data_IF_107048824938
#
_entry.id   IF_107048824938
#
_cell.length_a   1.000
_cell.length_b   1.000
_cell.length_c   1.000
_cell.angle_alpha   90.00
_cell.angle_beta   90.00
_cell.angle_gamma   90.00
#
_symmetry.space_group_name_H-M   'P 1'
#
loop_
_entity.id
_entity.type
_entity.pdbx_description
1 polymer ?
#
# COMPACT_ATOMS: atom_id res chain seq x y z
N UNK A 1 -25.83 4.39 4.86
CA UNK A 1 -24.60 4.64 4.35
C UNK A 1 -23.64 3.29 4.23
N UNK A 2 -23.81 2.17 3.30
CA UNK A 2 -23.84 1.12 3.60
C UNK A 2 -23.54 0.61 2.06
N UNK A 3 -24.21 1.01 1.12
CA UNK A 3 -24.26 0.33 -0.30
C UNK A 3 -22.64 0.56 -1.08
N UNK A 4 -21.75 1.45 -1.08
CA UNK A 4 -20.44 1.87 -1.72
C UNK A 4 -19.34 1.93 -0.81
N UNK A 5 -18.90 1.28 -0.16
CA UNK A 5 -17.84 1.14 1.19
C UNK A 5 -16.61 0.49 0.35
N UNK A 6 -16.60 -0.02 -0.95
CA UNK A 6 -15.14 -0.44 -1.35
C UNK A 6 -15.22 0.31 -2.69
N UNK A 7 -14.05 1.24 -3.07
CA UNK A 7 -14.07 1.30 -4.23
C UNK A 7 -13.18 0.50 -5.04
N UNK A 8 -13.72 0.37 -6.54
CA UNK A 8 -12.62 -0.21 -7.14
C UNK A 8 -12.87 0.23 -8.75
N UNK A 9 -11.66 0.60 -8.88
CA UNK A 9 -11.34 1.00 -10.31
C UNK A 9 -11.35 -0.22 -11.36
N UNK A 10 -11.97 0.21 -13.28
CA UNK A 10 -11.75 -0.70 -13.81
C UNK A 10 -9.71 -0.53 -14.19
N UNK A 11 -9.40 0.77 -14.30
CA UNK A 11 -7.80 0.68 -14.48
C UNK A 11 -6.97 0.52 -12.92
N UNK A 12 -7.06 -0.65 -12.41
CA UNK A 12 -6.36 -1.30 -11.13
C UNK A 12 -4.84 -1.87 -11.04
N UNK A 13 -4.25 -1.71 -12.09
CA UNK A 13 -2.70 -2.24 -12.35
C UNK A 13 -1.83 -1.14 -12.46
N UNK A 14 -0.44 -1.07 -11.85
CA UNK A 14 0.50 -0.66 -11.81
C UNK A 14 1.63 -1.07 -11.52
N UNK A 15 2.68 -0.59 -11.98
CA UNK A 15 4.43 -0.79 -12.20
C UNK A 15 5.09 -0.15 -10.76
N UNK A 16 6.11 -0.84 -10.40
CA UNK A 16 7.02 -0.52 -9.19
C UNK A 16 8.45 -0.93 -9.40
N UNK A 17 9.39 -0.35 -9.08
CA UNK A 17 10.59 -0.25 -9.34
C UNK A 17 11.29 -1.26 -7.61
N UNK A 18 11.39 -2.70 -8.38
CA UNK A 18 11.95 -3.21 -6.93
C UNK A 18 13.26 -3.12 -6.63
N UNK A 19 13.75 -3.31 -5.11
CA UNK A 19 14.92 -3.34 -5.44
C UNK A 19 15.98 -2.12 -6.10
N UNK A 20 15.31 -1.61 -6.87
CA UNK A 20 16.37 -0.53 -7.80
C UNK A 20 17.36 -1.60 -8.67
N UNK A 21 16.18 -2.82 -8.97
CA UNK A 21 16.84 -3.85 -9.84
C UNK A 21 15.94 -3.97 -11.11
N UNK A 22 14.82 -4.46 -10.84
CA UNK A 22 13.19 -4.49 -12.14
C UNK A 22 12.34 -4.30 -11.78
N UNK A 23 11.40 -3.97 -12.91
CA UNK A 23 9.96 -3.51 -12.58
C UNK A 23 8.84 -4.79 -12.32
N UNK A 24 8.17 -4.63 -11.08
CA UNK A 24 7.27 -5.35 -10.99
C UNK A 24 5.74 -5.17 -11.27
N UNK A 25 4.70 -5.91 -12.11
CA UNK A 25 3.70 -5.23 -12.46
C UNK A 25 2.73 -5.88 -10.94
N UNK A 26 1.58 -4.76 -10.39
CA UNK A 26 0.87 -5.41 -9.47
C UNK A 26 -0.68 -5.28 -9.49
N UNK A 27 -1.75 -5.31 -8.70
CA UNK A 27 -3.19 -4.69 -8.75
C UNK A 27 -3.05 -3.95 -7.96
N UNK A 28 -4.56 -3.34 -7.40
CA UNK A 28 -4.54 -2.36 -6.44
C UNK A 28 -6.48 -2.99 -6.23
N UNK A 29 -6.57 -3.45 -4.48
CA UNK A 29 -7.57 -3.33 -4.35
C UNK A 29 -8.14 -2.15 -2.97
N UNK A 30 -8.17 -1.32 -3.16
CA UNK A 30 -8.87 -0.46 -1.56
C UNK A 30 -9.67 -1.24 -0.99
N UNK A 31 -9.18 -0.83 0.27
CA UNK A 31 -9.22 -1.31 1.57
C UNK A 31 -11.00 -0.41 2.02
N UNK A 32 -11.53 -0.90 2.64
CA UNK A 32 -13.39 -0.60 2.76
C UNK A 32 -12.98 -0.12 4.48
N UNK A 33 -14.46 0.73 5.02
CA UNK A 33 -14.80 1.14 5.90
C UNK A 33 -16.11 0.22 6.35
N UNK A 34 -16.01 -0.22 7.73
CA UNK A 34 -16.68 -1.15 8.31
C UNK A 34 -17.02 -2.65 7.92
N UNK A 35 -18.34 -2.95 7.65
CA UNK A 35 -18.10 -4.58 7.66
C UNK A 35 -18.63 -4.92 6.32
N UNK A 36 -17.59 -4.70 5.30
CA UNK A 36 -18.01 -4.74 3.78
C UNK A 36 -18.01 -6.13 3.14
N UNK A 37 -19.17 -6.25 1.75
CA UNK A 37 -18.69 -7.90 1.57
C UNK A 37 -17.77 -8.03 0.46
N UNK A 38 -16.67 -8.94 0.70
CA UNK A 38 -16.03 -8.98 -1.08
C UNK A 38 -14.66 -7.79 -1.05
N UNK A 39 -14.10 -7.40 0.25
CA UNK A 39 -12.93 -6.81 0.47
C UNK A 39 -12.28 -6.77 1.52
N UNK A 40 -11.40 -6.29 2.11
CA UNK A 40 -10.40 -5.88 2.95
C UNK A 40 -10.96 -4.74 4.10
N UNK A 41 -10.89 -5.03 5.39
CA UNK A 41 -11.28 -3.57 5.87
C UNK A 41 -9.67 -3.32 6.49
N UNK A 42 -9.96 -1.89 6.27
CA UNK A 42 -9.08 -0.79 6.78
C UNK A 42 -8.57 -1.18 8.51
N UNK A 43 -9.22 -1.35 9.59
CA UNK A 43 -8.72 -1.70 10.60
C UNK A 43 -8.28 -2.86 10.66
N UNK A 44 -8.16 -3.79 10.01
CA UNK A 44 -7.44 -5.10 10.15
C UNK A 44 -6.13 -5.38 9.11
N UNK A 45 -6.44 -4.09 8.27
CA UNK A 45 -4.91 -4.15 7.48
C UNK A 45 -4.03 -3.41 8.03
N UNK A 46 -4.66 -2.24 8.91
CA UNK A 46 -3.60 -1.24 9.93
C UNK A 46 -2.84 -2.76 10.95
N UNK A 47 -3.22 -3.46 11.45
CA UNK A 47 -2.73 -4.45 12.50
C UNK A 47 -1.35 -4.77 12.24
N UNK A 48 -1.01 -4.96 10.80
CA UNK A 48 -0.17 -6.12 10.01
C UNK A 48 0.66 -4.64 9.17
N UNK A 49 0.70 -3.08 9.19
CA UNK A 49 1.31 -2.14 9.00
C UNK A 49 2.20 -2.02 10.15
N UNK A 50 3.31 -1.32 9.18
CA UNK A 50 4.39 -0.96 10.04
C UNK A 50 4.61 0.07 10.67
N UNK A 51 4.51 0.87 11.91
CA UNK A 51 4.14 2.27 12.38
C UNK A 51 4.67 3.46 11.45
N UNK A 52 3.47 4.41 11.31
CA UNK A 52 3.25 5.85 10.32
C UNK A 52 3.41 4.91 8.59
N UNK A 53 3.20 4.01 8.55
CA UNK A 53 2.34 3.54 7.12
C UNK A 53 0.95 3.15 7.18
N UNK A 54 -0.19 3.83 6.24
CA UNK A 54 -1.28 4.02 6.66
C UNK A 54 -1.76 3.35 5.47
N UNK A 55 -2.56 2.26 5.42
CA UNK A 55 -2.97 1.15 4.34
C UNK A 55 -4.16 1.21 3.99
N UNK A 56 -4.28 1.57 2.78
CA UNK A 56 -5.18 2.08 1.80
C UNK A 56 -5.99 0.75 1.07
N UNK A 57 -4.81 0.08 0.28
CA UNK A 57 -4.99 -1.00 -0.51
C UNK A 57 -4.21 -1.93 -0.18
N UNK A 58 -4.55 -3.40 -1.05
CA UNK A 58 -3.73 -4.42 -0.69
C UNK A 58 -3.76 -4.91 -2.37
N UNK A 59 -2.85 -5.79 -2.43
CA UNK A 59 -2.48 -6.42 -3.93
C UNK A 59 -3.35 -8.12 -3.98
N UNK A 60 -3.11 -8.68 -5.03
CA UNK A 60 -3.60 -10.17 -4.54
C UNK A 60 -2.56 -10.86 -3.97
N UNK A 61 -1.34 -10.56 -3.63
CA UNK A 61 -0.59 -11.19 -3.06
C UNK A 61 -0.99 -11.14 -1.01
N UNK A 62 -1.63 -9.79 -0.97
CA UNK A 62 -1.99 -9.34 0.37
C UNK A 62 -1.00 -8.22 0.96
N UNK A 63 -0.09 -7.72 -0.24
CA UNK A 63 1.02 -6.58 0.27
C UNK A 63 0.11 -5.41 -0.05
N UNK A 64 0.65 -4.50 1.31
CA UNK A 64 0.21 -3.85 1.83
C UNK A 64 0.46 -2.36 0.86
N UNK A 65 -0.63 -1.45 0.14
CA UNK A 65 -0.16 -0.31 -0.29
C UNK A 65 -0.73 0.80 0.19
N UNK A 66 0.29 1.25 1.30
CA UNK A 66 0.41 2.63 1.96
C UNK A 66 0.54 3.83 1.75
N UNK A 67 0.26 4.77 2.61
CA UNK A 67 0.88 6.31 2.55
C UNK A 67 1.71 6.20 3.59
N UNK A 68 2.94 7.02 3.12
CA UNK A 68 4.27 7.08 4.03
C UNK A 68 4.70 7.97 4.81
N UNK A 69 4.14 8.00 6.39
CA UNK A 69 4.37 8.98 6.97
C UNK A 69 5.64 8.97 7.82
N UNK A 70 6.59 8.02 7.26
CA UNK A 70 7.82 7.54 8.39
C UNK A 70 8.72 8.76 8.14
N UNK A 71 9.04 9.57 7.38
CA UNK A 71 9.48 10.53 7.01
C UNK A 71 9.25 11.86 7.56
N UNK A 72 8.20 12.07 7.33
CA UNK A 72 7.11 13.60 7.48
C UNK A 72 5.97 12.69 8.56
N UNK A 73 5.81 13.36 9.25
CA UNK A 73 4.00 12.69 10.13
C UNK A 73 3.13 13.89 9.41
N UNK A 74 3.49 14.92 8.93
CA UNK A 74 2.48 16.32 9.08
C UNK A 74 2.15 16.52 7.82
N UNK A 75 2.99 15.80 6.88
CA UNK A 75 2.90 16.06 5.81
C UNK A 75 0.98 15.87 5.31
N UNK A 76 0.46 16.21 4.13
CA UNK A 76 -0.50 16.33 3.58
C UNK A 76 -0.69 15.43 2.22
N UNK A 77 0.70 15.31 2.53
CA UNK A 77 0.52 14.65 0.28
C UNK A 77 2.18 13.74 0.90
N UNK A 78 1.87 12.68 1.45
CA UNK A 78 2.40 11.68 1.76
C UNK A 78 2.93 10.60 0.39
N UNK A 79 4.42 9.82 0.26
CA UNK A 79 4.50 8.96 -0.68
C UNK A 79 3.95 8.06 -0.47
N UNK A 80 3.11 7.44 -1.59
CA UNK A 80 2.90 5.90 -1.68
C UNK A 80 4.09 4.93 -1.59
N UNK A 81 3.78 3.97 -1.17
CA UNK A 81 4.74 2.57 -0.99
C UNK A 81 3.60 0.92 -0.86
N UNK A 82 4.46 0.20 -1.27
CA UNK A 82 4.23 -1.16 -1.00
C UNK A 82 5.18 -1.87 -0.22
N UNK A 83 4.38 -2.33 0.50
CA UNK A 83 5.10 -2.95 1.98
C UNK A 83 4.74 -4.61 1.80
N UNK A 84 5.73 -5.45 2.27
CA UNK A 84 5.06 -6.66 1.97
C UNK A 84 4.99 -6.91 3.41
N UNK A 85 4.16 -7.82 3.85
CA UNK A 85 3.95 -7.83 5.53
C UNK A 85 4.15 -9.11 6.15
N UNK A 86 5.05 -10.41 5.13
CA UNK A 86 5.50 -11.90 5.36
C UNK A 86 6.50 -11.79 4.94
N UNK A 87 7.54 -10.41 4.22
CA UNK A 87 9.00 -10.51 4.25
C UNK A 87 9.53 -9.34 4.88
N UNK A 88 10.85 -9.69 5.36
CA UNK A 88 11.61 -9.47 6.64
C UNK A 88 13.24 -8.95 6.06
N UNK A 89 13.73 -7.90 6.00
CA UNK A 89 15.17 -7.66 6.29
C UNK A 89 16.00 -7.36 7.17
N UNK A 90 17.00 -7.98 7.53
CA UNK A 90 17.56 -7.42 9.04
C UNK A 90 18.60 -6.02 8.53
N UNK A 91 18.31 -5.07 8.90
CA UNK A 91 19.31 -3.96 9.05
C UNK A 91 20.42 -4.22 9.61
N UNK A 92 21.82 -2.95 9.40
CA UNK A 92 23.09 -3.04 10.02
C UNK A 92 22.90 -3.28 11.05
N UNK A 93 21.95 -3.57 11.98
CA UNK A 93 21.70 -3.31 13.69
C UNK A 93 21.65 -4.75 13.66
N UNK A 94 21.36 -5.39 12.93
CA UNK A 94 20.50 -6.96 13.72
C UNK A 94 19.01 -7.32 13.65
N UNK A 95 18.60 -5.66 13.26
CA UNK A 95 16.91 -5.78 13.66
C UNK A 95 15.94 -5.84 12.50
N UNK A 96 14.80 -6.61 12.46
CA UNK A 96 13.92 -7.09 11.42
C UNK A 96 13.32 -5.92 11.03
N UNK A 97 12.84 -5.78 9.77
CA UNK A 97 11.95 -4.58 9.42
C UNK A 97 11.25 -5.13 8.29
N UNK A 98 9.98 -4.98 7.67
CA UNK A 98 9.15 -5.07 6.71
C UNK A 98 9.78 -4.70 5.86
N UNK A 99 9.69 -5.51 4.67
CA UNK A 99 10.71 -5.30 3.14
C UNK A 99 9.23 -3.86 2.61
N UNK A 100 9.55 -2.98 1.68
CA UNK A 100 8.89 -1.99 1.61
C UNK A 100 9.56 -1.39 0.09
N UNK A 101 8.95 -1.31 -0.35
CA UNK A 101 9.38 -0.43 -2.04
C UNK A 101 8.43 1.00 -2.22
N UNK A 102 9.01 2.10 -2.62
CA UNK A 102 8.24 2.84 -3.19
C UNK A 102 7.58 3.06 -4.32
N UNK A 103 6.43 3.56 -4.60
CA UNK A 103 5.62 3.28 -5.51
C UNK A 103 5.49 4.43 -6.39
N UNK A 104 4.96 5.88 -5.88
CA UNK A 104 4.93 7.24 -6.43
C UNK A 104 5.51 7.97 -5.19
N UNK A 105 5.61 9.51 -5.50
CA UNK A 105 5.57 10.65 -4.46
C UNK A 105 4.34 10.77 -4.22
N UNK A 106 3.09 10.94 -4.26
CA UNK A 106 2.27 10.95 -3.74
C UNK A 106 0.91 10.93 -4.66
N UNK A 107 -0.58 10.24 -3.48
CA UNK A 107 -1.81 9.69 -4.08
C UNK A 107 -2.13 10.21 -5.70
N UNK A 108 -2.03 11.51 -5.95
CA UNK A 108 -2.09 11.78 -7.05
C UNK A 108 -1.69 10.87 -8.41
N UNK A 109 -0.17 11.16 -7.71
CA UNK A 109 0.79 10.76 -9.06
C UNK A 109 0.44 8.63 -9.11
N UNK A 110 0.03 8.36 -7.54
CA UNK A 110 0.00 6.93 -8.01
C UNK A 110 -1.62 6.77 -8.73
N UNK A 111 -2.22 7.46 -8.76
CA UNK A 111 -3.59 7.02 -9.40
C UNK A 111 -3.14 7.53 -11.00
N UNK A 112 -2.05 8.34 -11.61
CA UNK A 112 -2.01 8.67 -12.82
C UNK A 112 -1.14 7.81 -13.64
N UNK A 113 -0.90 6.66 -12.43
CA UNK A 113 -0.21 5.52 -12.76
C UNK A 113 -1.02 4.12 -13.09
N UNK A 114 -2.18 4.32 -12.73
CA UNK A 114 -3.08 3.54 -13.01
C UNK A 114 -3.68 3.00 -14.43
N UNK A 115 -3.39 1.64 -14.67
CA UNK A 115 -3.78 1.27 -16.49
C UNK A 115 -4.67 -0.18 -15.60
N UNK A 116 -5.32 -0.51 -17.25
CA UNK A 116 -5.70 -2.03 -18.01
C UNK A 116 -4.77 -3.18 -17.74
#
# INVERSE_FOLDING_TARGET
MLKHNGVRFEQDTFRYFKNNQYWVESNISFLAFGNPIGTELINDSQYYSEKNLIAFGLNEFGYLICFDYRQDRMTNDPPVVIMYHDEFMTNEHGQEKMVIFPVANSFDEFLDMLYE
#
